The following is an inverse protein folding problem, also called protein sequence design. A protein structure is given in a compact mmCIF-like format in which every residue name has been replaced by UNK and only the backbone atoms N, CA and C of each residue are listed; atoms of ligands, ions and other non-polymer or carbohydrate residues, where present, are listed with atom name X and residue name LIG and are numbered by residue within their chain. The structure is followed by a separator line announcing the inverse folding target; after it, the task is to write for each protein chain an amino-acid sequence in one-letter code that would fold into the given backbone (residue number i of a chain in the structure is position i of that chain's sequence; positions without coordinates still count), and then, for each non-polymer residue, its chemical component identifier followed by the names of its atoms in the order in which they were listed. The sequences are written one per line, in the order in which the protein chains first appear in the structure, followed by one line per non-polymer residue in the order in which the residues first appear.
data_IF_639423084867
#
_entry.id   IF_639423084867
#
_cell.length_a   1.000
_cell.length_b   1.000
_cell.length_c   1.000
_cell.angle_alpha   90.00
_cell.angle_beta   90.00
_cell.angle_gamma   90.00
#
_symmetry.space_group_name_H-M   'P 1'
#
loop_
_entity.id
_entity.type
_entity.pdbx_description
1 polymer ?
#
# COMPACT_ATOMS: atom_id res chain seq x y z
N UNK A 1 13.35 -28.59 8.90
CA UNK A 1 11.49 -29.13 8.84
C UNK A 1 11.12 -28.05 7.62
N UNK A 2 10.49 -28.95 6.85
CA UNK A 2 9.23 -27.64 5.31
C UNK A 2 8.42 -27.12 6.57
N UNK A 3 7.89 -25.93 6.14
CA UNK A 3 7.55 -24.51 6.68
C UNK A 3 6.50 -24.56 6.01
N UNK A 4 5.46 -24.61 7.15
CA UNK A 4 3.88 -24.32 6.64
C UNK A 4 4.00 -22.42 5.95
N UNK A 5 3.65 -22.46 5.04
CA UNK A 5 3.21 -20.67 4.95
C UNK A 5 1.93 -20.05 4.10
N UNK A 6 1.46 -19.45 3.92
CA UNK A 6 0.12 -19.02 3.28
C UNK A 6 0.39 -19.54 1.90
N UNK A 7 -0.79 -20.27 1.21
CA UNK A 7 -1.43 -20.75 0.51
C UNK A 7 -2.39 -20.26 -0.15
N UNK A 8 -2.92 -20.36 -1.16
CA UNK A 8 -4.49 -19.73 -1.99
C UNK A 8 -4.53 -20.81 -2.34
N UNK A 9 -5.97 -21.24 -1.85
CA UNK A 9 -6.83 -22.25 -2.90
C UNK A 9 -7.34 -22.08 -4.11
N UNK A 10 -8.04 -23.10 -4.89
CA UNK A 10 -8.26 -22.66 -6.28
C UNK A 10 -10.00 -21.75 -6.27
N UNK A 11 -10.65 -21.85 -4.93
CA UNK A 11 -11.77 -21.39 -4.37
C UNK A 11 -11.33 -19.87 -3.71
N UNK A 12 -9.74 -19.27 -3.44
CA UNK A 12 -9.55 -18.34 -3.37
C UNK A 12 -9.61 -18.24 -1.73
N UNK A 13 -9.21 -19.20 -1.14
CA UNK A 13 -9.36 -18.75 0.48
C UNK A 13 -7.65 -19.09 0.73
N UNK A 14 -7.40 -18.64 1.73
CA UNK A 14 -5.97 -18.38 2.43
C UNK A 14 -5.46 -19.56 3.59
N UNK A 15 -5.17 -20.44 3.16
CA UNK A 15 -4.74 -21.47 4.21
C UNK A 15 -3.17 -21.66 4.46
N UNK A 16 -2.81 -22.61 5.38
CA UNK A 16 -1.49 -22.46 6.10
C UNK A 16 -1.06 -24.19 5.44
N UNK A 17 -0.25 -24.18 4.59
CA UNK A 17 0.33 -25.20 3.79
C UNK A 17 1.57 -25.63 3.00
N UNK A 18 2.49 -26.24 2.88
CA UNK A 18 3.52 -26.37 1.63
C UNK A 18 3.54 -25.51 0.72
N UNK A 19 4.64 -25.64 0.05
CA UNK A 19 5.00 -24.57 -1.54
C UNK A 19 4.75 -25.64 -2.35
N UNK A 20 4.06 -26.06 -3.38
CA UNK A 20 3.89 -26.60 -4.59
C UNK A 20 4.71 -25.59 -4.81
N UNK A 21 5.34 -26.77 -6.41
CA UNK A 21 6.13 -26.71 -7.57
C UNK A 21 5.70 -27.59 -8.78
N UNK A 22 5.74 -26.64 -9.70
CA UNK A 22 5.90 -27.78 -11.22
C UNK A 22 6.67 -27.71 -11.75
N UNK A 23 7.14 -28.99 -11.89
CA UNK A 23 7.99 -29.38 -12.88
C UNK A 23 8.34 -28.63 -14.23
N UNK A 24 9.55 -28.89 -15.12
CA UNK A 24 9.92 -27.93 -15.89
C UNK A 24 8.50 -28.58 -17.22
N UNK A 25 8.66 -29.54 -16.96
CA UNK A 25 7.50 -30.41 -18.55
C UNK A 25 6.18 -29.95 -18.36
N UNK A 26 5.67 -29.70 -16.82
CA UNK A 26 4.23 -29.05 -15.99
C UNK A 26 4.09 -27.44 -16.60
N UNK A 27 5.12 -27.06 -16.64
CA UNK A 27 5.38 -25.53 -16.69
C UNK A 27 4.96 -25.41 -18.46
N UNK A 28 5.88 -26.03 -19.37
CA UNK A 28 5.92 -26.23 -20.77
C UNK A 28 4.43 -26.92 -21.35
N UNK A 29 3.88 -27.65 -20.51
CA UNK A 29 2.47 -28.08 -20.91
C UNK A 29 1.32 -27.47 -20.36
N UNK A 30 1.63 -26.44 -18.98
CA UNK A 30 0.57 -25.17 -18.61
C UNK A 30 0.93 -23.85 -19.81
N UNK A 31 2.10 -23.92 -20.30
CA UNK A 31 2.25 -22.63 -21.23
C UNK A 31 1.24 -22.98 -22.82
N UNK A 32 1.58 -24.39 -23.21
CA UNK A 32 1.25 -24.44 -24.59
C UNK A 32 -0.56 -24.76 -24.61
N UNK A 33 -1.22 -24.44 -22.90
CA UNK A 33 -2.71 -24.49 -23.06
C UNK A 33 -2.70 -23.23 -23.52
N UNK A 34 -2.16 -21.57 -23.43
CA UNK A 34 -2.46 -20.51 -23.46
C UNK A 34 -2.38 -19.93 -24.72
N UNK A 35 -3.66 -19.36 -24.99
CA UNK A 35 -3.74 -18.88 -26.24
C UNK A 35 -2.88 -17.82 -27.12
N UNK A 36 -2.55 -18.28 -28.47
CA UNK A 36 -1.48 -17.58 -29.03
C UNK A 36 0.09 -18.19 -28.71
N UNK A 37 -0.07 -18.97 -27.84
CA UNK A 37 1.65 -19.36 -27.60
C UNK A 37 2.23 -20.53 -28.01
N UNK A 38 2.87 -20.36 -29.21
CA UNK A 38 3.58 -21.62 -29.62
C UNK A 38 5.04 -21.86 -29.34
N UNK A 39 5.18 -23.12 -28.41
CA UNK A 39 7.04 -23.37 -27.58
C UNK A 39 7.70 -23.67 -28.77
N UNK A 40 8.61 -23.18 -29.37
CA UNK A 40 9.50 -23.60 -29.74
C UNK A 40 11.04 -24.36 -29.65
N UNK A 41 11.09 -24.35 -28.07
CA UNK A 41 12.25 -24.89 -27.43
C UNK A 41 11.87 -25.68 -26.32
N UNK A 42 12.90 -26.98 -26.30
CA UNK A 42 12.58 -27.55 -24.93
C UNK A 42 13.13 -27.52 -23.77
N UNK A 43 13.38 -26.17 -23.40
CA UNK A 43 14.75 -25.66 -22.40
C UNK A 43 13.73 -24.02 -22.19
N UNK A 44 14.52 -24.24 -20.93
CA UNK A 44 13.81 -22.69 -20.34
C UNK A 44 15.63 -22.26 -20.39
N UNK A 45 15.35 -20.55 -20.64
CA UNK A 45 14.15 -19.73 -21.60
C UNK A 45 13.62 -20.50 -22.96
N UNK A 46 12.12 -20.54 -22.49
CA UNK A 46 11.56 -20.79 -23.56
C UNK A 46 11.46 -19.82 -25.00
N UNK A 47 11.70 -20.64 -26.33
CA UNK A 47 11.44 -19.30 -27.35
C UNK A 47 10.13 -19.56 -27.48
N UNK A 48 9.27 -18.64 -27.53
CA UNK A 48 7.87 -19.14 -27.59
C UNK A 48 7.70 -18.01 -28.67
N UNK A 49 6.25 -18.46 -29.61
CA UNK A 49 6.04 -17.28 -30.72
C UNK A 49 4.82 -16.81 -30.21
N UNK A 50 4.33 -15.71 -30.18
CA UNK A 50 3.49 -14.54 -29.49
C UNK A 50 2.63 -14.09 -30.77
N UNK A 51 1.32 -14.36 -31.09
CA UNK A 51 1.41 -13.09 -32.19
C UNK A 51 1.89 -12.86 -33.55
N UNK A 52 2.93 -13.66 -33.79
CA UNK A 52 3.90 -13.36 -34.92
C UNK A 52 5.21 -12.70 -34.37
N UNK A 53 5.10 -13.01 -33.18
CA UNK A 53 6.41 -12.24 -32.29
C UNK A 53 7.06 -13.51 -31.74
N UNK A 54 8.57 -13.48 -31.86
CA UNK A 54 9.36 -14.76 -31.03
C UNK A 54 9.47 -13.88 -30.01
N UNK A 55 9.41 -14.12 -28.41
CA UNK A 55 9.98 -13.88 -27.10
C UNK A 55 10.64 -14.86 -26.27
N UNK A 56 11.56 -14.42 -25.42
CA UNK A 56 12.71 -15.32 -24.81
C UNK A 56 11.59 -15.26 -23.05
N UNK A 57 11.59 -16.47 -23.12
CA UNK A 57 10.09 -16.25 -22.19
C UNK A 57 11.32 -17.33 -20.90
N UNK A 58 12.07 -16.58 -19.80
CA UNK A 58 12.26 -17.33 -18.68
C UNK A 58 11.33 -17.54 -17.59
N UNK A 59 11.20 -18.67 -17.33
CA UNK A 59 9.76 -18.80 -16.44
C UNK A 59 10.68 -19.56 -15.07
N UNK A 60 9.98 -19.30 -14.27
CA UNK A 60 10.51 -20.04 -12.82
C UNK A 60 9.15 -19.99 -12.29
N UNK A 61 9.18 -21.20 -10.97
CA UNK A 61 8.08 -21.14 -9.84
C UNK A 61 8.28 -19.86 -8.99
N UNK A 62 7.06 -19.44 -8.96
CA UNK A 62 7.21 -18.65 -7.93
C UNK A 62 6.97 -19.69 -5.67
N UNK A 63 8.00 -19.00 -4.99
CA UNK A 63 8.28 -19.99 -4.25
C UNK A 63 8.15 -18.69 -2.86
N UNK A 64 8.00 -19.65 -1.77
CA UNK A 64 8.55 -19.14 -0.47
C UNK A 64 10.50 -19.07 -0.19
N UNK A 65 10.45 -18.10 0.40
CA UNK A 65 11.80 -17.44 0.69
C UNK A 65 12.61 -18.30 1.59
N UNK A 66 12.15 -18.88 2.32
CA UNK A 66 12.90 -19.68 3.30
C UNK A 66 13.33 -19.29 4.88
N UNK A 67 14.75 -19.19 4.79
CA UNK A 67 15.11 -18.94 6.04
C UNK A 67 15.62 -17.52 5.88
N UNK A 68 15.63 -16.48 6.78
CA UNK A 68 17.18 -15.00 6.64
C UNK A 68 17.84 -15.52 7.72
N UNK A 69 19.08 -15.02 7.85
CA UNK A 69 19.80 -14.66 8.76
C UNK A 69 19.66 -13.45 9.61
N UNK A 70 19.32 -13.22 10.58
CA UNK A 70 19.72 -11.80 11.27
C UNK A 70 20.92 -11.43 11.46
N UNK A 71 21.12 -9.98 12.33
CA UNK A 71 21.72 -9.16 12.27
C UNK A 71 23.13 -9.92 13.35
N UNK A 72 22.86 -10.72 14.18
CA UNK A 72 23.30 -11.29 15.17
C UNK A 72 23.94 -12.76 14.40
N UNK A 73 23.38 -13.14 13.50
CA UNK A 73 23.71 -14.41 12.77
C UNK A 73 22.72 -15.47 12.97
N UNK A 74 21.27 -15.85 13.49
CA UNK A 74 20.38 -16.40 14.20
C UNK A 74 19.78 -16.25 12.49
N UNK A 75 19.15 -17.83 12.98
CA UNK A 75 18.28 -17.77 11.54
C UNK A 75 16.63 -17.25 12.10
N UNK A 76 15.85 -16.36 10.83
CA UNK A 76 14.17 -16.15 11.29
C UNK A 76 13.85 -16.57 10.24
N UNK A 77 12.67 -16.97 10.15
CA UNK A 77 11.62 -17.35 9.30
C UNK A 77 11.37 -16.05 8.50
N UNK A 78 11.37 -16.16 6.75
CA UNK A 78 10.77 -14.78 6.10
C UNK A 78 9.52 -15.08 6.14
N UNK A 79 8.95 -13.56 6.31
CA UNK A 79 7.75 -13.80 5.92
C UNK A 79 7.00 -14.63 5.56
N UNK A 80 5.31 -15.06 6.21
CA UNK A 80 5.22 -16.44 5.49
C UNK A 80 4.22 -16.37 4.21
N UNK A 81 3.89 -15.03 4.68
CA UNK A 81 2.65 -14.06 3.08
C UNK A 81 3.90 -13.85 1.77
N UNK A 82 4.83 -13.91 1.90
CA UNK A 82 6.27 -13.33 1.36
C UNK A 82 6.84 -14.48 0.15
N UNK A 83 6.73 -14.30 -0.78
CA UNK A 83 7.03 -15.29 -1.96
C UNK A 83 8.35 -14.49 -3.14
N UNK A 84 9.22 -15.65 -3.92
CA UNK A 84 9.63 -15.04 -4.64
C UNK A 84 10.14 -15.73 -5.90
N UNK A 85 10.59 -15.57 -7.13
CA UNK A 85 11.62 -16.40 -8.19
C UNK A 85 12.92 -16.43 -7.67
N UNK A 86 13.05 -17.68 -8.03
CA UNK A 86 14.82 -17.53 -8.08
C UNK A 86 15.39 -17.75 -9.26
N UNK A 87 16.45 -16.58 -9.38
CA UNK A 87 17.36 -16.63 -11.05
C UNK A 87 18.12 -17.29 -10.88
N UNK A 88 18.87 -18.31 -12.16
CA UNK A 88 19.82 -18.35 -12.49
C UNK A 88 21.09 -17.54 -12.60
N UNK A 89 22.49 -18.12 -12.39
CA UNK A 89 23.69 -16.92 -13.10
C UNK A 89 23.36 -16.73 -14.63
N UNK A 90 22.76 -17.53 -15.12
CA UNK A 90 22.62 -18.02 -16.64
C UNK A 90 21.65 -16.80 -17.24
N UNK A 91 20.75 -16.11 -16.11
CA UNK A 91 19.69 -15.70 -16.71
C UNK A 91 20.20 -13.88 -16.93
N UNK A 92 21.62 -13.24 -16.40
CA UNK A 92 21.80 -11.83 -16.89
C UNK A 92 22.46 -11.84 -18.40
N UNK A 93 23.15 -12.70 -18.99
CA UNK A 93 23.09 -12.48 -20.64
C UNK A 93 21.96 -13.46 -21.62
N UNK A 94 21.09 -13.60 -20.56
CA UNK A 94 19.63 -13.55 -21.23
C UNK A 94 18.90 -12.33 -21.01
N UNK A 95 18.73 -11.83 -20.40
CA UNK A 95 17.98 -10.76 -19.87
C UNK A 95 17.97 -9.05 -20.59
N UNK A 96 19.85 -9.63 -20.91
CA UNK A 96 19.93 -8.09 -22.31
C UNK A 96 19.23 -8.56 -24.10
N UNK A 97 19.10 -9.27 -23.90
CA UNK A 97 18.15 -10.23 -25.14
C UNK A 97 16.61 -9.12 -25.58
N UNK A 98 17.06 -9.12 -26.68
CA UNK A 98 15.42 -8.28 -27.70
C UNK A 98 14.19 -9.05 -26.80
N UNK A 99 12.71 -8.46 -26.36
CA UNK A 99 12.01 -9.77 -26.10
C UNK A 99 11.86 -10.64 -25.13
N UNK A 100 12.54 -10.15 -24.03
CA UNK A 100 13.06 -11.50 -22.91
C UNK A 100 11.93 -11.08 -21.68
N UNK A 101 11.46 -11.75 -21.48
CA UNK A 101 9.95 -11.56 -20.10
C UNK A 101 10.56 -12.70 -19.53
N UNK A 102 10.36 -12.26 -17.88
CA UNK A 102 10.88 -12.89 -17.24
C UNK A 102 9.32 -13.56 -16.54
N UNK A 103 8.76 -14.54 -16.37
CA UNK A 103 7.51 -15.23 -15.76
C UNK A 103 7.77 -15.89 -14.15
N UNK A 104 7.09 -15.36 -13.49
CA UNK A 104 6.79 -16.59 -12.38
C UNK A 104 5.61 -17.30 -12.41
N UNK A 105 5.37 -18.23 -12.60
CA UNK A 105 4.15 -19.17 -11.55
C UNK A 105 3.81 -19.27 -10.49
N UNK A 106 3.00 -19.54 -9.92
CA UNK A 106 2.40 -19.22 -8.56
C UNK A 106 1.35 -20.62 -8.80
N UNK A 107 2.04 -21.49 -8.03
CA UNK A 107 1.14 -23.52 -8.34
C UNK A 107 0.58 -23.38 -6.90
N UNK A 108 -0.42 -23.80 -6.83
CA UNK A 108 -1.20 -24.21 -5.44
C UNK A 108 -2.16 -25.00 -5.67
N UNK A 109 -2.97 -26.16 -5.25
CA UNK A 109 -4.07 -26.60 -5.28
C UNK A 109 -4.84 -26.69 -6.83
N UNK A 110 -4.41 -27.09 -7.89
CA UNK A 110 -4.48 -27.29 -9.01
C UNK A 110 -4.86 -25.87 -9.56
N UNK A 111 -4.49 -24.29 -8.83
CA UNK A 111 -4.82 -23.33 -9.42
C UNK A 111 -3.15 -22.89 -9.62
N UNK A 112 -3.34 -21.83 -11.19
CA UNK A 112 -2.01 -21.13 -11.10
C UNK A 112 -2.72 -19.73 -11.09
N UNK A 113 -1.52 -18.98 -10.85
CA UNK A 113 -1.35 -17.65 -10.59
C UNK A 113 0.24 -17.01 -11.54
N UNK A 114 0.21 -15.87 -12.74
CA UNK A 114 1.16 -15.88 -13.44
C UNK A 114 2.00 -14.32 -12.78
N UNK A 115 3.12 -14.19 -12.85
CA UNK A 115 3.34 -12.73 -12.74
C UNK A 115 4.77 -12.60 -13.33
N UNK A 116 4.32 -11.91 -14.28
CA UNK A 116 5.63 -10.77 -15.04
C UNK A 116 6.28 -9.99 -14.04
N UNK A 117 7.68 -10.15 -14.01
CA UNK A 117 8.92 -9.43 -13.38
C UNK A 117 9.39 -8.56 -14.10
N UNK A 118 9.58 -6.94 -13.36
CA UNK A 118 10.81 -6.25 -14.59
C UNK A 118 12.04 -6.94 -14.42
N UNK A 119 12.58 -7.29 -15.37
CA UNK A 119 13.69 -7.80 -15.45
C UNK A 119 14.61 -6.77 -15.24
N UNK A 120 15.02 -5.55 -15.25
CA UNK A 120 16.04 -4.23 -15.02
C UNK A 120 16.41 -4.64 -13.52
N UNK A 121 15.61 -4.80 -12.45
CA UNK A 121 16.02 -5.70 -11.23
C UNK A 121 16.53 -6.23 -10.81
N UNK A 122 16.50 -7.73 -11.70
CA UNK A 122 17.70 -9.06 -11.52
C UNK A 122 19.09 -8.14 -12.83
N UNK A 123 18.81 -7.44 -13.50
CA UNK A 123 19.85 -7.15 -14.13
C UNK A 123 21.24 -6.65 -13.06
N UNK A 124 20.73 -5.54 -12.57
CA UNK A 124 21.66 -4.53 -12.13
C UNK A 124 22.11 -5.10 -10.54
N UNK A 125 21.66 -6.30 -9.85
CA UNK A 125 21.65 -6.57 -8.60
C UNK A 125 22.30 -8.02 -8.30
N UNK A 126 22.94 -8.32 -7.67
CA UNK A 126 23.50 -9.25 -7.47
C UNK A 126 22.26 -10.85 -7.17
N UNK A 127 22.20 -11.53 -7.93
CA UNK A 127 20.90 -11.87 -8.27
C UNK A 127 19.44 -12.02 -7.71
N UNK A 128 19.97 -12.05 -6.44
CA UNK A 128 18.81 -12.68 -5.26
C UNK A 128 18.68 -12.20 -4.42
N UNK A 129 19.16 -10.11 -4.26
CA UNK A 129 18.94 -9.75 -3.20
C UNK A 129 18.36 -8.41 -3.49
N UNK A 130 17.75 -8.18 -4.95
CA UNK A 130 17.13 -7.16 -4.96
C UNK A 130 15.99 -7.57 -6.00
N UNK A 131 15.44 -9.12 -5.72
CA UNK A 131 14.41 -9.51 -6.29
C UNK A 131 13.39 -8.55 -6.09
N UNK A 132 12.07 -8.81 -7.09
CA UNK A 132 10.90 -8.15 -7.05
C UNK A 132 10.32 -9.52 -5.50
N UNK A 133 9.45 -8.87 -5.20
CA UNK A 133 8.76 -9.55 -4.03
C UNK A 133 7.09 -10.29 -4.42
N UNK A 134 6.42 -11.16 -4.59
CA UNK A 134 5.12 -11.24 -4.40
C UNK A 134 4.46 -11.96 -3.45
N UNK A 135 3.30 -11.55 -2.83
CA UNK A 135 2.82 -11.28 -1.44
C UNK A 135 1.59 -12.42 -1.85
N UNK A 136 0.70 -12.44 -1.01
CA UNK A 136 -0.30 -13.66 -0.87
C UNK A 136 -1.45 -12.52 -1.26
N UNK A 137 -1.24 -11.56 -0.25
CA UNK A 137 -2.30 -10.23 -0.99
C UNK A 137 -2.30 -10.03 -2.68
N UNK A 138 -1.39 -9.73 -3.20
CA UNK A 138 -0.79 -9.49 -4.51
C UNK A 138 -1.69 -10.78 -5.63
N UNK A 139 -1.35 -12.24 -4.66
CA UNK A 139 -2.40 -12.94 -5.46
C UNK A 139 -3.79 -13.10 -5.01
N UNK A 140 -4.33 -12.78 -4.41
CA UNK A 140 -5.57 -12.63 -3.91
C UNK A 140 -6.70 -12.14 -5.19
N UNK A 141 -5.65 -10.24 -4.90
CA UNK A 141 -6.15 -9.47 -6.00
C UNK A 141 -6.12 -10.02 -7.21
N UNK A 142 -5.36 -10.69 -7.61
CA UNK A 142 -5.06 -11.43 -9.21
C UNK A 142 -6.25 -11.52 -9.37
N UNK A 143 -6.76 -12.56 -8.34
CA UNK A 143 -8.16 -13.38 -8.43
C UNK A 143 -9.13 -12.59 -8.63
N UNK A 144 -9.09 -11.74 -7.66
CA UNK A 144 -10.60 -10.58 -8.11
C UNK A 144 -10.67 -9.74 -8.98
N UNK A 145 -9.53 -9.25 -9.47
CA UNK A 145 -9.44 -8.10 -10.81
C UNK A 145 -9.14 -8.94 -11.90
N UNK A 146 -8.46 -10.03 -11.68
CA UNK A 146 -8.04 -11.06 -13.24
C UNK A 146 -6.60 -10.78 -13.45
N UNK A 147 -6.37 -9.32 -13.35
CA UNK A 147 -5.23 -8.65 -13.95
C UNK A 147 -4.70 -7.60 -12.61
N UNK A 148 -3.71 -7.60 -11.69
CA UNK A 148 -3.07 -6.72 -10.77
C UNK A 148 -2.06 -6.38 -10.92
N UNK A 149 -1.24 -4.75 -11.17
CA UNK A 149 -0.33 -4.19 -11.41
C UNK A 149 0.08 -3.95 -9.95
N UNK A 150 1.24 -3.85 -9.32
CA UNK A 150 2.08 -2.95 -8.19
C UNK A 150 3.23 -2.79 -8.83
N UNK A 151 3.77 -1.39 -8.29
CA UNK A 151 5.18 -0.78 -7.74
C UNK A 151 5.54 -1.45 -6.44
N UNK A 152 6.52 -2.11 -6.31
CA UNK A 152 7.19 -2.63 -4.66
C UNK A 152 8.16 -1.57 -4.39
N UNK A 153 8.21 -1.53 -2.67
CA UNK A 153 9.56 -0.42 -2.67
C UNK A 153 10.22 -0.18 -3.23
N UNK A 154 11.09 -0.72 -3.31
CA UNK A 154 12.31 -0.88 -4.75
C UNK A 154 11.96 -0.26 -6.13
N UNK A 155 10.71 0.07 -6.59
CA UNK A 155 10.33 0.66 -7.79
C UNK A 155 10.89 -0.56 -8.81
N UNK A 156 10.76 -1.88 -8.13
CA UNK A 156 10.42 -3.18 -9.44
C UNK A 156 8.61 -2.92 -9.53
N UNK A 157 8.39 -2.89 -10.59
CA UNK A 157 6.73 -3.33 -11.09
C UNK A 157 6.91 -5.05 -11.25
N UNK A 158 5.54 -5.37 -10.93
CA UNK A 158 5.04 -6.98 -10.78
C UNK A 158 3.92 -6.84 -11.97
N UNK A 159 3.64 -7.79 -12.57
CA UNK A 159 1.99 -7.75 -12.79
C UNK A 159 1.66 -9.28 -12.51
N UNK A 160 0.49 -9.33 -12.00
CA UNK A 160 0.10 -10.59 -11.20
C UNK A 160 -1.61 -11.20 -11.56
N UNK A 161 -1.16 -11.88 -12.43
CA UNK A 161 -2.74 -12.25 -13.49
C UNK A 161 -3.16 -13.70 -13.40
N UNK A 162 -4.04 -14.43 -13.57
CA UNK A 162 -4.91 -15.50 -13.60
C UNK A 162 -4.83 -16.20 -14.74
N UNK A 163 -4.74 -17.14 -15.33
CA UNK A 163 -4.67 -18.16 -16.06
C UNK A 163 -5.59 -17.50 -17.39
N UNK A 164 -6.88 -17.26 -17.28
CA UNK A 164 -7.90 -16.67 -17.93
C UNK A 164 -7.64 -15.23 -19.15
N UNK A 165 -6.30 -14.38 -18.14
CA UNK A 165 -6.02 -13.21 -18.53
C UNK A 165 -4.25 -13.07 -18.77
N UNK A 166 -3.76 -14.22 -19.73
CA UNK A 166 -2.39 -14.53 -20.03
C UNK A 166 -2.39 -13.57 -21.27
N UNK A 167 -3.77 -13.93 -22.25
CA UNK A 167 -3.32 -12.83 -23.60
C UNK A 167 -3.44 -11.70 -22.86
N UNK A 168 -4.63 -10.89 -22.19
CA UNK A 168 -4.41 -9.35 -21.77
C UNK A 168 -2.97 -8.90 -21.35
N UNK A 169 -2.68 -9.50 -20.31
CA UNK A 169 -1.24 -9.12 -19.59
C UNK A 169 -0.12 -9.54 -20.47
N UNK A 170 0.35 -10.30 -21.80
CA UNK A 170 1.07 -10.10 -22.87
C UNK A 170 1.06 -9.23 -23.44
N UNK A 171 -0.19 -9.00 -23.86
CA UNK A 171 -0.81 -7.92 -24.67
C UNK A 171 -0.18 -5.99 -23.90
N UNK A 172 -0.71 -6.14 -23.06
CA UNK A 172 -0.08 -4.51 -21.93
C UNK A 172 1.44 -4.53 -21.75
N UNK A 173 2.19 -6.08 -21.95
CA UNK A 173 3.64 -5.72 -21.62
C UNK A 173 4.15 -5.56 -23.01
N UNK A 174 4.03 -6.40 -24.32
CA UNK A 174 4.54 -6.48 -25.07
C UNK A 174 3.97 -5.11 -26.50
N UNK A 175 3.12 -4.36 -26.13
CA UNK A 175 3.00 -3.49 -26.63
C UNK A 175 2.88 -2.11 -25.61
N UNK A 176 3.72 -2.24 -25.16
CA UNK A 176 4.10 -0.49 -23.90
C UNK A 176 2.89 -0.23 -23.53
N UNK A 177 1.95 -0.86 -23.11
CA UNK A 177 0.28 -0.47 -22.61
C UNK A 177 0.75 -0.13 -21.06
N UNK A 178 0.23 0.70 -20.67
CA UNK A 178 0.13 0.96 -19.49
C UNK A 178 -1.34 0.25 -19.27
N UNK A 179 -1.01 -0.25 -17.65
CA UNK A 179 -2.38 -1.16 -17.11
C UNK A 179 -3.13 0.86 -16.42
N UNK A 180 -4.61 0.68 -16.85
CA UNK A 180 -5.57 1.31 -16.19
C UNK A 180 -5.45 1.58 -15.02
N UNK A 181 -5.31 2.22 -14.35
CA UNK A 181 -5.57 2.01 -12.44
C UNK A 181 -7.02 2.50 -12.40
N UNK A 182 -8.04 1.86 -11.55
CA UNK A 182 -8.61 1.80 -11.34
C UNK A 182 -9.20 3.12 -10.90
N UNK A 183 -10.97 3.70 -10.62
CA UNK A 183 -11.59 4.94 -10.58
C UNK A 183 -11.03 5.52 -8.98
N UNK A 184 -11.20 4.36 -8.51
CA UNK A 184 -10.93 4.72 -6.40
C UNK A 184 -9.41 5.48 -7.04
N UNK A 185 -8.23 4.29 -7.70
CA UNK A 185 -6.75 4.72 -7.46
C UNK A 185 -6.80 6.22 -7.98
N UNK A 186 -7.20 6.02 -9.31
CA UNK A 186 -6.81 7.76 -10.01
C UNK A 186 -7.04 8.82 -8.91
N UNK A 187 -8.48 9.16 -8.60
CA UNK A 187 -8.65 9.80 -7.11
C UNK A 187 -7.56 10.16 -6.80
N UNK A 188 -6.87 9.37 -6.02
CA UNK A 188 -5.80 9.50 -5.04
C UNK A 188 -4.81 9.91 -5.99
N UNK A 189 -4.33 9.27 -7.03
CA UNK A 189 -3.59 9.57 -8.22
C UNK A 189 -2.92 11.25 -8.53
N UNK A 190 -4.43 11.42 -9.20
CA UNK A 190 -4.67 13.12 -9.32
C UNK A 190 -4.29 13.55 -8.07
N UNK A 191 -4.67 13.65 -7.10
CA UNK A 191 -5.12 14.53 -5.91
C UNK A 191 -3.52 14.44 -5.70
N UNK A 192 -2.52 13.68 -5.38
CA UNK A 192 -1.44 13.95 -5.21
C UNK A 192 -0.57 14.81 -6.04
N UNK A 193 -0.60 15.33 -7.01
CA UNK A 193 -0.44 15.71 -8.31
C UNK A 193 -0.90 17.48 -7.92
N UNK A 194 -2.07 17.61 -6.74
CA UNK A 194 -1.98 19.05 -6.32
C UNK A 194 -1.32 19.40 -5.23
N UNK A 195 -0.77 18.40 -4.78
CA UNK A 195 0.08 18.94 -3.17
C UNK A 195 1.31 19.36 -3.21
N UNK A 196 1.80 20.77 -2.52
CA UNK A 196 2.78 20.64 -2.37
C UNK A 196 3.35 19.75 -1.45
N UNK A 197 4.90 19.43 -1.53
CA UNK A 197 5.36 18.52 -1.04
C UNK A 197 5.67 19.11 0.49
N UNK A 198 5.90 20.12 0.54
CA UNK A 198 6.72 21.18 1.82
C UNK A 198 5.55 21.58 2.25
N UNK A 199 5.18 21.05 4.00
CA UNK A 199 4.13 22.46 4.44
C UNK A 199 4.76 22.53 5.46
N UNK A 200 4.45 24.09 5.85
CA UNK A 200 5.01 24.62 7.19
C UNK A 200 3.47 25.06 8.23
N UNK A 201 4.09 24.35 9.39
CA UNK A 201 2.62 24.24 10.27
C UNK A 201 1.85 25.81 10.00
N UNK A 202 2.23 27.24 10.74
CA UNK A 202 1.61 28.17 10.63
C UNK A 202 0.81 28.42 9.16
N UNK A 203 1.75 28.27 8.44
CA UNK A 203 0.75 28.44 7.39
C UNK A 203 -0.22 27.82 7.00
N UNK A 204 -0.15 26.40 6.99
CA UNK A 204 -1.21 25.52 6.86
C UNK A 204 -2.32 25.70 7.81
N UNK A 205 -2.14 26.09 9.30
CA UNK A 205 -2.95 26.52 10.21
C UNK A 205 -3.96 28.19 9.61
N UNK A 206 -3.10 28.73 8.95
CA UNK A 206 -3.55 30.11 8.58
C UNK A 206 -4.67 29.84 7.71
N UNK A 207 -4.07 28.83 6.13
CA UNK A 207 -5.01 28.83 5.49
C UNK A 207 -5.91 27.97 5.56
N UNK A 208 -6.39 26.90 6.46
CA UNK A 208 -7.70 26.40 6.95
C UNK A 208 -8.43 27.26 7.80
N UNK A 209 -8.02 27.86 8.70
CA UNK A 209 -9.23 28.98 9.48
C UNK A 209 -9.23 30.05 8.33
N UNK A 210 -8.91 30.73 7.69
CA UNK A 210 -8.84 31.28 6.67
C UNK A 210 -10.52 30.88 5.79
N UNK A 211 -10.54 29.97 5.45
CA UNK A 211 -11.36 28.79 5.03
C UNK A 211 -12.45 28.16 5.92
N UNK A 212 -12.44 28.42 6.94
CA UNK A 212 -13.47 27.92 8.34
C UNK A 212 -13.50 26.13 8.16
N UNK A 213 -11.95 26.17 8.18
CA UNK A 213 -12.56 24.50 8.13
C UNK A 213 -12.68 23.61 9.59
N UNK A 214 -13.37 22.79 10.05
CA UNK A 214 -13.74 22.89 11.23
C UNK A 214 -12.50 22.17 12.20
N UNK A 215 -11.80 22.06 11.69
CA UNK A 215 -10.64 20.23 11.95
C UNK A 215 -9.66 21.38 12.24
N UNK A 216 -9.59 22.64 11.82
CA UNK A 216 -8.26 23.61 12.12
C UNK A 216 -7.53 23.98 13.10
N UNK A 217 -8.02 24.13 14.28
CA UNK A 217 -7.73 24.36 15.86
C UNK A 217 -7.13 22.85 16.38
N UNK A 218 -7.04 22.08 15.69
CA UNK A 218 -6.71 20.07 16.01
C UNK A 218 -5.35 20.28 15.92
N UNK A 219 -4.43 20.00 17.60
CA UNK A 219 -2.98 19.94 17.18
C UNK A 219 -2.17 18.78 16.13
N UNK A 220 -3.50 17.69 15.58
CA UNK A 220 -2.67 17.00 14.61
C UNK A 220 -2.48 17.71 13.48
N UNK A 221 -2.24 18.81 13.17
CA UNK A 221 -2.84 19.42 11.89
C UNK A 221 -2.50 19.09 10.78
N UNK A 222 -0.90 18.24 10.19
CA UNK A 222 -0.56 17.41 8.96
C UNK A 222 -1.83 16.50 8.73
N UNK A 223 -2.59 15.69 9.61
CA UNK A 223 -3.61 15.14 9.35
C UNK A 223 -5.32 16.09 8.51
N UNK A 224 -5.44 16.76 9.32
CA UNK A 224 -6.81 18.39 9.41
C UNK A 224 -5.95 18.28 8.06
N UNK A 225 -4.87 19.07 7.76
CA UNK A 225 -4.52 19.88 6.60
C UNK A 225 -4.81 19.00 5.44
N UNK A 226 -4.13 17.45 5.04
CA UNK A 226 -4.53 16.62 4.19
C UNK A 226 -5.82 16.36 3.75
N UNK A 227 -6.99 15.80 4.45
CA UNK A 227 -8.74 15.88 4.41
C UNK A 227 -8.97 17.36 4.34
N UNK A 228 -8.58 18.64 4.98
CA UNK A 228 -8.73 20.10 4.16
C UNK A 228 -8.45 20.13 2.43
N UNK A 229 -7.16 19.71 2.56
CA UNK A 229 -6.96 19.43 0.75
C UNK A 229 -8.09 18.38 -0.19
N UNK A 230 -7.91 17.20 0.85
CA UNK A 230 -8.77 16.71 -0.19
C UNK A 230 -10.45 17.02 -0.31
N UNK A 231 -10.76 17.39 0.41
CA UNK A 231 -12.15 17.88 0.64
C UNK A 231 -12.19 19.13 -1.15
N UNK A 232 -11.08 20.06 -0.27
CA UNK A 232 -11.19 20.93 -1.56
C UNK A 232 -10.85 20.35 -3.02
N UNK A 233 -10.37 19.53 -3.02
CA UNK A 233 -9.78 19.04 -4.40
C UNK A 233 -10.75 18.13 -4.86
N UNK A 234 -11.68 17.41 -4.24
CA UNK A 234 -12.62 17.06 -4.23
C UNK A 234 -14.11 17.87 -5.19
N UNK A 235 -14.12 19.20 -4.29
CA UNK A 235 -15.42 19.87 -4.39
C UNK A 235 -14.85 20.63 -6.18
N UNK A 236 -13.30 20.88 -6.05
CA UNK A 236 -12.86 21.18 -7.19
C UNK A 236 -13.28 20.42 -8.41
N UNK A 237 -13.65 19.18 -8.45
CA UNK A 237 -13.82 17.62 -8.85
C UNK A 237 -14.61 16.95 -8.87
N UNK A 238 -16.10 17.77 -8.75
CA UNK A 238 -17.10 17.33 -8.71
C UNK A 238 -17.58 15.52 -9.31
N UNK A 239 -16.81 15.36 -10.56
CA UNK A 239 -16.83 14.01 -10.77
C UNK A 239 -16.19 12.91 -10.50
N UNK A 240 -15.26 13.13 -9.00
CA UNK A 240 -14.71 12.48 -8.20
C UNK A 240 -16.01 12.33 -6.82
N UNK A 241 -16.68 13.10 -6.51
CA UNK A 241 -17.07 12.93 -5.56
C UNK A 241 -18.54 11.48 -5.70
N UNK A 242 -19.18 11.04 -6.70
CA UNK A 242 -19.71 9.88 -7.49
C UNK A 242 -19.26 8.69 -7.29
N UNK A 243 -17.44 9.03 -6.99
CA UNK A 243 -16.51 7.70 -6.78
C UNK A 243 -16.55 7.37 -5.21
N UNK A 244 -15.71 8.53 -4.65
CA UNK A 244 -15.35 8.62 -3.40
C UNK A 244 -15.70 10.39 -2.70
N UNK A 245 -16.43 9.82 -2.02
CA UNK A 245 -16.82 11.29 -0.66
C UNK A 245 -15.64 11.25 0.20
N UNK A 246 -15.96 12.39 0.74
CA UNK A 246 -15.39 13.04 1.91
C UNK A 246 -16.77 12.94 3.01
N UNK A 247 -16.45 11.70 4.15
CA UNK A 247 -17.66 11.77 4.96
C UNK A 247 -16.76 12.00 6.05
N UNK A 248 -17.26 13.22 6.85
CA UNK A 248 -16.72 13.16 8.45
C UNK A 248 -18.34 12.52 8.78
N UNK A 249 -18.74 11.49 9.10
CA UNK A 249 -19.74 10.89 9.50
C UNK A 249 -19.82 11.34 10.91
N UNK A 250 -21.03 11.98 11.25
CA UNK A 250 -21.29 12.61 13.06
C UNK A 250 -22.75 11.42 13.42
N UNK A 251 -22.94 10.86 13.12
CA UNK A 251 -24.01 9.64 13.45
C UNK A 251 -23.41 8.61 14.23
N UNK A 252 -24.13 8.60 15.39
CA UNK A 252 -23.18 8.35 16.52
C UNK A 252 -23.50 6.27 16.22
N UNK A 253 -24.07 5.88 15.14
CA UNK A 253 -24.40 4.68 14.27
C UNK A 253 -23.17 4.17 13.53
N UNK A 254 -22.79 5.20 12.87
CA UNK A 254 -21.55 4.90 11.41
C UNK A 254 -20.42 5.07 11.63
N UNK A 255 -19.60 4.37 10.75
CA UNK A 255 -18.28 3.91 10.95
C UNK A 255 -17.87 5.19 11.01
N UNK A 256 -16.39 5.68 11.68
CA UNK A 256 -16.23 6.59 11.68
C UNK A 256 -14.81 6.79 10.91
N UNK A 257 -14.75 6.90 9.51
CA UNK A 257 -13.34 6.55 8.97
C UNK A 257 -14.30 8.07 7.59
N UNK A 258 -13.03 8.47 7.17
CA UNK A 258 -12.91 9.38 6.52
C UNK A 258 -13.32 9.62 4.85
N UNK A 259 -13.65 8.53 4.61
CA UNK A 259 -13.80 8.40 2.57
C UNK A 259 -14.98 7.21 2.77
N UNK A 260 -15.65 7.27 1.90
CA UNK A 260 -16.72 6.39 1.72
C UNK A 260 -16.51 6.26 -0.30
N UNK A 261 -16.39 4.84 -0.79
CA UNK A 261 -16.66 4.77 -2.09
C UNK A 261 -17.50 4.50 -2.53
N UNK A 262 -18.53 4.74 -3.29
CA UNK A 262 -19.66 4.91 -3.34
C UNK A 262 -19.74 3.63 -4.52
N UNK A 263 -19.21 3.26 -5.96
CA UNK A 263 -19.18 2.67 -6.76
C UNK A 263 -18.51 0.95 -6.22
N UNK A 264 -18.10 0.91 -5.06
CA UNK A 264 -17.70 -0.31 -4.66
C UNK A 264 -18.10 -0.74 -3.14
N UNK A 265 -18.40 0.14 -2.70
CA UNK A 265 -19.24 -0.01 -1.29
C UNK A 265 -18.40 -0.09 -0.27
N UNK A 266 -17.27 0.28 -0.31
CA UNK A 266 -16.89 0.41 1.41
C UNK A 266 -15.57 1.49 1.53
N UNK A 267 -15.39 1.56 2.57
CA UNK A 267 -14.75 2.73 3.88
C UNK A 267 -13.63 2.93 3.21
N UNK A 268 -12.72 3.95 3.54
CA UNK A 268 -11.60 3.98 4.14
C UNK A 268 -11.05 5.23 4.70
N UNK A 269 -9.99 5.74 4.88
CA UNK A 269 -9.67 7.28 5.57
C UNK A 269 -8.11 7.51 4.99
N UNK A 270 -8.10 8.99 5.55
CA UNK A 270 -6.78 9.42 5.15
C UNK A 270 -5.73 9.69 6.06
N UNK A 271 -4.61 9.11 5.82
CA UNK A 271 -3.36 9.50 7.26
C UNK A 271 -2.29 10.08 6.61
N UNK A 272 -2.09 11.33 7.34
CA UNK A 272 -0.93 11.91 7.44
C UNK A 272 0.31 10.98 8.27
N UNK A 273 1.09 10.44 7.44
CA UNK A 273 1.73 9.82 8.75
C UNK A 273 3.65 9.85 8.79
N UNK A 274 4.02 9.59 10.01
CA UNK A 274 5.78 9.46 9.99
C UNK A 274 6.24 8.37 9.90
N UNK A 275 7.35 8.25 8.15
CA UNK A 275 7.96 7.06 8.05
C UNK A 275 8.92 6.57 9.12
N UNK A 276 9.08 7.19 10.16
CA UNK A 276 9.90 6.22 11.31
C UNK A 276 9.24 5.46 12.22
N UNK A 277 8.05 5.20 12.00
CA UNK A 277 7.09 4.47 12.81
C UNK A 277 5.88 3.63 12.58
N UNK A 278 5.54 2.54 13.04
CA UNK A 278 4.10 2.28 12.74
C UNK A 278 3.41 2.93 12.77
N UNK A 279 1.99 2.56 11.47
CA UNK A 279 0.87 3.38 10.98
C UNK A 279 0.17 3.02 11.71
N UNK A 280 -0.38 4.38 12.90
CA UNK A 280 -1.47 3.68 13.60
C UNK A 280 -2.93 4.36 12.99
N UNK A 281 -3.74 3.26 13.20
CA UNK A 281 -4.67 3.67 12.30
C UNK A 281 -6.48 3.76 13.41
N UNK A 282 -7.16 3.63 13.00
CA UNK A 282 -8.46 3.55 13.52
C UNK A 282 -9.05 2.91 14.94
N UNK A 283 -10.13 3.35 15.30
CA UNK A 283 -10.51 2.17 16.65
C UNK A 283 -10.69 0.65 16.24
N UNK A 284 -10.12 -0.06 16.77
CA UNK A 284 -10.20 -1.60 16.23
C UNK A 284 -12.01 -2.28 15.78
N UNK A 285 -13.27 -1.49 17.08
CA UNK A 285 -14.55 -1.83 16.65
C UNK A 285 -14.71 -1.13 15.27
N UNK A 286 -14.41 -0.05 14.76
CA UNK A 286 -14.84 0.15 13.74
C UNK A 286 -14.15 -0.23 12.24
N UNK A 287 -13.01 -0.45 12.17
CA UNK A 287 -12.49 -1.51 11.56
C UNK A 287 -12.58 -2.83 11.10
N UNK A 288 -13.29 -3.09 12.38
CA UNK A 288 -13.65 -4.97 12.84
C UNK A 288 -15.25 -4.99 11.62
N UNK A 289 -15.79 -3.67 12.47
CA UNK A 289 -17.15 -3.62 11.41
C UNK A 289 -16.99 -3.17 10.49
N UNK A 290 -16.24 -2.75 9.85
CA UNK A 290 -16.19 -2.20 8.32
C UNK A 290 -16.07 -3.14 7.66
N UNK A 291 -14.82 -4.18 8.31
CA UNK A 291 -14.37 -5.26 7.29
C UNK A 291 -15.51 -6.67 7.42
N UNK A 292 -16.60 -6.24 8.35
CA UNK A 292 -17.93 -7.45 8.56
C UNK A 292 -18.47 -6.77 7.46
N UNK A 293 -19.15 -5.73 6.86
CA UNK A 293 -19.96 -5.53 6.20
C UNK A 293 -19.60 -5.11 5.21
N UNK A 294 -18.29 -4.38 4.54
CA UNK A 294 -17.17 -4.58 3.61
C UNK A 294 -16.75 -4.95 3.07
N UNK A 295 -16.25 -6.10 3.59
CA UNK A 295 -14.97 -6.72 3.31
C UNK A 295 -13.53 -6.53 3.28
N UNK A 296 -13.76 -4.56 3.01
CA UNK A 296 -12.39 -4.37 3.02
C UNK A 296 -12.27 -2.73 3.68
N UNK A 297 -11.35 -2.44 3.64
CA UNK A 297 -10.79 -0.83 4.28
C UNK A 297 -9.60 -0.52 3.63
N UNK A 298 -9.90 1.03 2.90
CA UNK A 298 -8.45 1.40 2.47
C UNK A 298 -7.84 2.44 3.34
N UNK A 299 -6.81 2.53 3.66
CA UNK A 299 -6.04 3.56 4.18
C UNK A 299 -5.01 4.31 3.15
N UNK A 300 -5.57 5.71 2.75
CA UNK A 300 -4.57 6.45 2.08
C UNK A 300 -3.51 7.08 2.70
N UNK A 301 -2.13 6.83 3.14
CA UNK A 301 -1.65 6.84 3.51
C UNK A 301 -0.39 8.16 3.06
N UNK A 302 -0.15 9.35 2.93
CA UNK A 302 1.02 10.45 2.82
C UNK A 302 1.84 10.45 3.77
N UNK A 303 2.81 9.73 3.03
CA UNK A 303 3.92 9.60 4.36
C UNK A 303 5.04 10.54 3.86
N UNK A 304 5.36 11.71 5.40
CA UNK A 304 5.98 12.38 5.60
C UNK A 304 7.53 12.53 6.59
N UNK A 305 8.42 12.99 5.92
CA UNK A 305 9.00 13.28 7.10
C UNK A 305 8.83 14.38 8.28
N UNK A 306 9.55 14.47 9.12
CA UNK A 306 8.71 15.57 10.25
C UNK A 306 10.09 16.27 11.08
N UNK A 307 9.75 17.70 11.30
CA UNK A 307 10.38 18.83 11.75
C UNK A 307 9.73 18.73 12.75
N UNK A 308 10.11 18.59 14.45
CA UNK A 308 9.16 19.09 15.60
C UNK A 308 9.55 20.59 16.02
N UNK A 309 8.39 21.33 16.36
CA UNK A 309 9.19 22.67 17.05
C UNK A 309 10.25 22.71 17.65
N UNK A 310 10.49 21.92 18.95
CA UNK A 310 11.03 22.08 20.17
C UNK A 310 12.30 21.43 19.25
N UNK A 311 13.09 21.17 18.00
CA UNK A 311 13.69 20.89 17.21
C UNK A 311 14.32 21.89 16.82
N UNK A 312 14.01 23.39 16.06
CA UNK A 312 13.51 24.46 14.81
C UNK A 312 13.78 25.19 15.74
N UNK A 313 12.87 25.66 16.60
CA UNK A 313 12.84 26.92 17.40
C UNK A 313 12.62 26.46 18.70
N UNK A 314 13.73 27.09 20.03
CA UNK A 314 13.70 27.44 21.01
C UNK A 314 11.90 27.97 21.70
N UNK A 315 11.30 28.54 21.13
CA UNK A 315 10.35 29.04 21.33
C UNK A 315 9.06 28.57 20.67
N UNK A 316 9.37 27.89 20.02
CA UNK A 316 8.05 27.06 19.56
C UNK A 316 6.93 27.51 18.34
N UNK A 317 7.36 28.43 16.86
CA UNK A 317 6.86 29.27 16.20
C UNK A 317 4.91 28.88 16.39
N UNK A 318 5.05 27.60 15.61
CA UNK A 318 4.00 26.65 15.18
C UNK A 318 3.33 26.67 16.66
N UNK A 319 3.17 26.29 17.85
CA UNK A 319 2.56 25.83 19.12
C UNK A 319 2.57 27.26 19.45
N UNK A 320 2.87 28.27 19.71
CA UNK A 320 2.85 29.74 19.79
C UNK A 320 1.74 30.38 19.03
N UNK A 321 2.03 29.89 17.90
CA UNK A 321 1.01 30.32 17.28
C UNK A 321 -0.57 29.87 17.06
N UNK A 322 -0.01 28.36 16.74
CA UNK A 322 -1.91 27.79 17.62
C UNK A 322 -2.66 28.23 18.88
N UNK A 323 -1.63 28.05 19.91
CA UNK A 323 -2.13 28.21 21.61
C UNK A 323 -2.79 29.61 21.09
N UNK A 324 -2.28 30.56 21.14
CA UNK A 324 -2.70 32.27 20.34
C UNK A 324 -4.34 32.40 19.99
N UNK A 325 -3.98 31.03 18.99
CA UNK A 325 -5.77 31.27 17.95
C UNK A 325 -6.12 30.62 18.98
N UNK A 326 -6.39 29.37 19.60
CA UNK A 326 -6.94 28.50 20.48
C UNK A 326 -7.06 29.69 21.30
N UNK A 327 -6.60 30.35 21.75
CA UNK A 327 -7.03 31.01 22.95
C UNK A 327 -7.86 32.79 22.51
N UNK A 328 -7.70 33.54 21.75
CA UNK A 328 -8.49 34.22 21.14
C UNK A 328 -9.82 33.61 20.74
N UNK A 329 -9.60 32.19 20.30
CA UNK A 329 -11.18 31.29 20.34
C UNK A 329 -12.20 31.42 21.69
N UNK A 330 -11.26 30.90 22.73
CA UNK A 330 -11.69 31.06 23.78
C UNK A 330 -12.63 31.86 24.27
N UNK A 331 -11.47 33.03 24.21
CA UNK A 331 -11.95 34.32 24.74
C UNK A 331 -13.67 34.74 24.15
N UNK A 332 -13.52 34.57 22.95
CA UNK A 332 -14.48 35.04 21.56
C UNK A 332 -16.21 33.85 22.26
N UNK A 333 -15.76 33.33 22.41
CA UNK A 333 -16.78 31.98 22.51
C UNK A 333 -16.88 31.73 23.99
N UNK A 334 -16.00 32.42 25.26
CA UNK A 334 -16.41 31.65 26.33
C UNK A 334 -16.38 30.04 26.91
N UNK A 335 -15.70 29.36 26.04
CA UNK A 335 -15.83 27.93 26.34
C UNK A 335 -14.61 27.73 25.87
N UNK A 336 -13.66 26.92 26.88
CA UNK A 336 -12.31 26.21 26.71
C UNK A 336 -11.84 26.54 28.15
N UNK A 337 -10.58 26.48 28.25
CA UNK A 337 -9.40 26.53 28.74
C UNK A 337 -8.11 27.14 28.22
N UNK A 338 -7.88 28.31 28.78
CA UNK A 338 -6.57 29.28 27.96
C UNK A 338 -5.44 27.67 28.35
N UNK A 339 -4.44 27.94 27.51
CA UNK A 339 -3.36 27.04 27.29
C UNK A 339 -2.44 28.22 26.87
N UNK A 340 -0.99 27.69 28.00
CA UNK A 340 0.16 28.06 27.93
C UNK A 340 1.07 28.20 26.56
N UNK A 341 1.46 29.42 25.93
CA UNK A 341 1.79 29.13 24.58
C UNK A 341 3.09 28.40 24.30
N UNK A 342 3.63 27.77 24.77
CA UNK A 342 4.50 26.33 24.81
C UNK A 342 4.45 25.26 25.01
N UNK A 343 2.88 25.27 25.35
CA UNK A 343 2.03 23.87 25.76
C UNK A 343 1.95 23.04 24.55
N UNK A 344 2.33 22.04 24.70
CA UNK A 344 2.53 20.98 23.20
C UNK A 344 4.05 21.11 22.53
N UNK A 345 4.83 21.87 22.63
CA UNK A 345 5.87 22.26 22.22
C UNK A 345 6.81 20.74 21.53
N UNK A 346 7.01 20.02 22.63
CA UNK A 346 7.58 18.58 21.90
C UNK A 346 6.80 17.47 21.08
N UNK A 347 5.60 17.82 20.76
CA UNK A 347 4.87 16.98 20.18
C UNK A 347 4.30 18.05 18.36
N UNK A 348 4.51 19.10 18.75
CA UNK A 348 4.08 20.03 17.68
C UNK A 348 4.81 19.53 16.33
N UNK A 349 4.35 19.60 15.34
CA UNK A 349 5.11 19.63 14.23
C UNK A 349 5.05 20.80 12.79
N UNK A 350 6.49 21.64 13.54
CA UNK A 350 6.82 22.22 12.85
C UNK A 350 6.42 22.36 11.04
N UNK A 351 7.44 21.46 10.69
CA UNK A 351 6.95 21.04 9.60
C UNK A 351 6.75 19.48 8.99
N UNK A 352 6.32 19.82 8.35
CA UNK A 352 6.28 17.98 7.50
C UNK A 352 6.67 18.17 5.67
N UNK A 353 7.26 17.49 5.27
CA UNK A 353 8.01 17.17 3.91
C UNK A 353 7.60 15.55 3.30
N UNK A 354 6.12 15.78 2.56
CA UNK A 354 5.89 14.77 1.89
C UNK A 354 7.05 14.27 1.30
N UNK A 355 6.82 12.72 1.20
CA UNK A 355 7.78 11.69 0.29
C UNK A 355 7.15 10.75 -0.99
N UNK A 356 6.34 10.13 -0.22
CA UNK A 356 5.63 9.44 -1.32
C UNK A 356 3.84 9.42 -0.38
N UNK A 357 2.98 8.66 -1.21
CA UNK A 357 1.87 8.39 -0.84
C UNK A 357 1.90 6.35 -1.20
N UNK A 358 0.76 5.92 -0.39
CA UNK A 358 0.30 4.65 -0.71
C UNK A 358 -1.11 3.97 -0.37
N UNK A 359 -1.79 3.21 -1.26
CA UNK A 359 -3.31 2.67 -0.65
C UNK A 359 -2.47 1.46 -0.30
N UNK A 360 -3.23 1.18 1.09
CA UNK A 360 -2.82 0.18 2.00
C UNK A 360 -4.54 -0.51 1.85
N UNK A 361 -4.70 -1.36 1.55
CA UNK A 361 -5.63 -2.63 1.73
C UNK A 361 -5.41 -2.97 2.93
N UNK A 362 -7.15 -3.35 3.91
CA UNK A 362 -7.02 -3.83 4.95
C UNK A 362 -8.03 -4.64 4.50
N UNK A 363 -7.68 -6.07 4.68
CA UNK A 363 -9.23 -6.90 4.42
C UNK A 363 -9.30 -8.37 5.31
N UNK A 364 -9.98 -9.33 5.23
CA UNK A 364 -10.34 -10.57 6.28
C UNK A 364 -9.24 -11.32 5.86
N UNK A 365 -8.34 -11.34 5.20
CA UNK A 365 -7.29 -11.86 5.32
C UNK A 365 -6.16 -11.91 5.72
N UNK A 366 -5.55 -10.43 5.34
CA UNK A 366 -4.89 -9.10 6.01
C UNK A 366 -4.87 -9.33 7.65
N UNK A 367 -6.21 -8.88 8.12
CA UNK A 367 -6.45 -8.07 9.06
C UNK A 367 -5.45 -9.20 10.46
N UNK A 368 -5.36 -10.53 10.57
CA UNK A 368 -4.29 -10.98 11.46
C UNK A 368 -3.09 -10.15 11.67
N UNK A 369 -2.61 -9.68 10.61
CA UNK A 369 -1.11 -8.99 10.67
C UNK A 369 -1.21 -7.68 11.37
N UNK A 370 -2.59 -7.14 11.78
CA UNK A 370 -3.11 -5.53 12.41
C UNK A 370 -2.16 -6.14 13.93
N UNK A 371 -1.81 -5.23 14.90
CA UNK A 371 -1.70 -4.95 16.02
C UNK A 371 -2.43 -3.87 17.02
N UNK A 372 -2.71 -4.40 18.19
CA UNK A 372 -3.48 -3.87 18.74
C UNK A 372 -2.57 -2.78 19.38
N UNK A 373 -3.07 -1.40 19.29
CA UNK A 373 -2.28 -0.19 19.84
C UNK A 373 -3.22 0.64 21.05
N UNK A 374 -3.16 0.63 22.12
CA UNK A 374 -3.09 1.15 23.58
C UNK A 374 -2.90 2.47 23.31
N UNK A 375 -3.68 3.35 23.35
CA UNK A 375 -3.92 4.49 23.41
C UNK A 375 -3.64 5.46 24.66
N UNK A 376 -3.48 4.71 25.95
CA UNK A 376 -3.70 5.01 27.22
C UNK A 376 -4.90 5.41 27.84
N UNK A 377 -4.96 6.88 28.49
CA UNK A 377 -5.98 6.84 29.06
C UNK A 377 -6.77 8.72 29.04
N UNK A 378 -7.76 9.28 28.91
CA UNK A 378 -8.11 10.24 28.58
C UNK A 378 -7.57 11.09 29.79
N UNK A 379 -8.24 12.35 29.40
CA UNK A 379 -8.15 13.69 30.65
C UNK A 379 -8.63 13.13 32.44
N UNK A 380 -10.16 12.84 31.56
CA UNK A 380 -10.62 12.27 32.78
C UNK A 380 -10.02 10.55 33.67
N UNK A 381 -9.23 10.73 33.11
CA UNK A 381 -8.68 9.17 33.36
C UNK A 381 -9.52 7.58 32.82
N UNK A 382 -10.60 7.58 32.27
CA UNK A 382 -11.17 6.22 31.33
C UNK A 382 -10.49 6.01 30.77
N UNK A 383 -9.95 4.48 30.68
CA UNK A 383 -8.89 3.89 28.95
C UNK A 383 -9.64 4.43 27.83
N UNK A 384 -8.92 4.69 26.58
CA UNK A 384 -9.16 4.95 25.29
C UNK A 384 -9.58 3.58 24.71
N UNK A 385 -10.67 3.89 24.02
CA UNK A 385 -10.66 3.19 22.98
C UNK A 385 -9.51 2.10 22.25
N UNK A 386 -9.30 0.89 21.80
CA UNK A 386 -7.60 0.29 21.04
C UNK A 386 -8.10 0.86 19.57
N UNK A 387 -7.26 1.24 19.27
CA UNK A 387 -6.72 1.32 18.02
C UNK A 387 -6.06 -0.20 17.51
N UNK A 388 -6.21 0.31 15.87
CA UNK A 388 -5.57 -1.34 15.13
C UNK A 388 -4.00 -0.17 14.85
N UNK A 389 -2.51 -1.26 14.99
CA UNK A 389 -2.01 -0.60 14.22
C UNK A 389 -0.97 -1.07 13.03
N UNK A 390 -0.53 -0.93 11.90
CA UNK A 390 0.29 -1.58 11.28
C UNK A 390 1.50 -1.40 11.45
N UNK A 391 2.27 -2.54 11.46
CA UNK A 391 3.79 -2.33 11.94
C UNK A 391 4.60 -1.73 10.43
N UNK A 392 5.31 -0.91 10.44
CA UNK A 392 6.16 -0.28 9.49
C UNK A 392 7.07 -1.20 8.74
N UNK A 393 7.57 -2.64 9.34
CA UNK A 393 8.16 -3.56 8.09
C UNK A 393 7.22 -4.29 7.33
N UNK A 394 5.17 -4.42 7.94
CA UNK A 394 4.45 -4.93 6.86
C UNK A 394 3.88 -3.92 5.66
N UNK A 395 3.96 -2.61 6.20
CA UNK A 395 4.02 -1.49 4.90
C UNK A 395 5.46 -1.90 3.88
N UNK A 396 6.65 -1.79 4.46
CA UNK A 396 7.71 -2.04 3.93
C UNK A 396 8.08 -3.21 3.09
N UNK A 397 6.93 -4.11 3.28
CA UNK A 397 7.24 -5.65 2.77
C UNK A 397 5.89 -5.65 2.41
N UNK A 398 5.16 -4.64 1.68
CA UNK A 398 4.25 -4.69 0.80
C UNK A 398 3.12 -5.36 0.98
N UNK A 399 2.80 -5.73 2.19
CA UNK A 399 1.64 -6.65 2.64
C UNK A 399 0.37 -6.41 2.62
N UNK A 400 0.23 -4.70 2.62
CA UNK A 400 -1.17 -4.17 2.49
C UNK A 400 -1.07 -3.22 1.18
N UNK A 401 -0.16 -2.84 0.53
CA UNK A 401 0.02 -1.76 -0.08
C UNK A 401 -0.29 -2.90 -1.92
N UNK A 402 -1.13 -1.91 -2.21
CA UNK A 402 -2.14 -2.38 -3.67
C UNK A 402 -1.83 -0.75 -4.25
N UNK A 403 -1.11 -0.02 -4.00
CA UNK A 403 -1.31 1.00 -4.92
C UNK A 403 0.45 2.05 -3.95
N UNK A 404 1.19 2.62 -4.95
CA UNK A 404 2.27 3.67 -3.94
C UNK A 404 2.79 4.79 -5.76
N UNK A 405 3.14 5.79 -4.66
CA UNK A 405 3.54 6.91 -6.32
C UNK A 405 4.55 7.97 -5.13
N UNK A 406 5.51 8.14 -5.55
CA UNK A 406 6.01 9.39 -5.38
C UNK A 406 5.46 10.78 -5.80
N UNK A 407 5.50 11.57 -4.37
CA UNK A 407 5.08 12.86 -4.59
C UNK A 407 6.12 13.58 -4.97
#
# INVERSE_FOLDING_TARGET
MPIKIEQITKTGRVVSDYDEKLKPNEIKLLLSKQKYIEIKSNKNPYIVKYKNKDINLYVKNITYLGRKKDKLGNYDDWEHYKKRIQIGENFKPISKQKNTLLLGVYHYDNANVFCIFDKQSYENSSANNASAHIHTMDILKAKELSLFEKTDKKGNNIIVFTEQNFEKAFDVVLLNKKTTLSNEINIFNDFSNTLNANWLGVDCYIEMMNNNFNLAYLGEWAGYYLEYKFDEFLRNNPGYQDICQYVQNKEHTAIDLDLWFEEKQFYGDLKAHGVDRDLIGNDKTNINEALRQYNKVWYIVFSHSTIKDKDKDKNGLTTEFWNKKINERYEKTGKGKFKKLDSYLSRMKHSVILDNFAILEINQFNKKYLVDFKQGKNSNGAERKIKISIKKKDIENDNFVIYRKKI
#
